data_IF_442544755228
#
_entry.id   IF_442544755228
#
_cell.length_a   1.000
_cell.length_b   1.000
_cell.length_c   1.000
_cell.angle_alpha   90.00
_cell.angle_beta   90.00
_cell.angle_gamma   90.00
#
_symmetry.space_group_name_H-M   'P 1'
#
loop_
_entity.id
_entity.type
_entity.pdbx_description
1 polymer ?
#
# COMPACT_ATOMS: atom_id res chain seq x y z
N UNK A 1 -25.19 -4.92 -5.75
CA UNK A 1 -23.38 -4.99 -5.20
C UNK A 1 -22.95 -5.70 -6.49
N UNK A 2 -22.07 -5.06 -6.90
CA UNK A 2 -21.19 -5.54 -7.93
C UNK A 2 -20.10 -6.64 -6.99
N UNK A 3 -20.45 -7.98 -7.62
CA UNK A 3 -19.45 -9.22 -6.88
C UNK A 3 -17.89 -9.04 -6.68
N UNK A 4 -17.18 -8.91 -5.64
CA UNK A 4 -15.80 -8.37 -5.80
C UNK A 4 -14.95 -9.54 -6.39
N UNK A 5 -15.61 -10.30 -6.53
CA UNK A 5 -15.36 -11.82 -8.07
C UNK A 5 -15.66 -11.35 -9.41
N UNK A 6 -16.35 -10.81 -9.48
CA UNK A 6 -16.45 -10.21 -10.79
C UNK A 6 -15.25 -8.79 -11.25
N UNK A 7 -14.87 -7.83 -10.41
CA UNK A 7 -13.97 -7.11 -10.41
C UNK A 7 -13.00 -7.81 -10.57
N UNK A 8 -12.16 -8.91 -9.72
CA UNK A 8 -11.04 -8.94 -10.15
C UNK A 8 -11.19 -10.14 -11.48
N UNK A 9 -12.13 -10.09 -11.94
CA UNK A 9 -12.24 -10.81 -13.20
C UNK A 9 -11.76 -9.92 -14.40
N UNK A 10 -12.72 -8.86 -14.40
CA UNK A 10 -12.14 -7.69 -15.47
C UNK A 10 -10.73 -7.43 -15.09
N UNK A 11 -10.43 -7.16 -14.13
CA UNK A 11 -9.14 -6.12 -13.42
C UNK A 11 -8.14 -7.07 -13.05
N UNK A 12 -7.19 -7.73 -14.39
CA UNK A 12 -6.53 -8.90 -13.80
C UNK A 12 -5.28 -8.41 -12.48
N UNK A 13 -5.33 -9.21 -11.70
CA UNK A 13 -4.13 -8.82 -10.71
C UNK A 13 -3.04 -8.77 -11.24
N UNK A 14 -2.41 -7.30 -10.78
CA UNK A 14 -1.34 -6.66 -11.76
C UNK A 14 -0.20 -7.59 -11.76
N UNK A 15 0.75 -8.23 -12.43
CA UNK A 15 1.93 -8.79 -11.81
C UNK A 15 2.75 -7.98 -10.77
N UNK A 16 3.36 -6.69 -11.02
CA UNK A 16 3.92 -5.71 -10.26
C UNK A 16 3.92 -4.44 -9.82
N UNK A 17 3.96 -4.33 -8.48
CA UNK A 17 3.84 -3.00 -7.91
C UNK A 17 4.63 -2.47 -7.40
N UNK A 18 5.82 -1.06 -7.52
CA UNK A 18 6.55 -0.56 -6.74
C UNK A 18 5.69 0.93 -6.32
N UNK A 19 6.20 0.68 -4.89
CA UNK A 19 6.18 2.00 -3.99
C UNK A 19 6.60 2.72 -3.42
N UNK A 20 6.90 4.18 -3.85
CA UNK A 20 7.79 4.74 -3.82
C UNK A 20 7.76 5.71 -2.72
N UNK A 21 8.08 5.26 -0.75
CA UNK A 21 7.58 6.20 -0.15
C UNK A 21 6.27 6.37 0.31
N UNK A 22 5.57 4.90 0.27
CA UNK A 22 4.16 4.88 0.75
C UNK A 22 3.69 5.73 1.86
N UNK A 23 2.45 6.81 1.83
CA UNK A 23 2.12 7.52 3.29
C UNK A 23 1.77 7.20 4.45
N UNK A 24 2.72 7.61 5.71
CA UNK A 24 2.12 6.98 6.77
C UNK A 24 0.57 8.00 7.09
N UNK A 25 0.25 8.92 7.10
CA UNK A 25 -0.95 9.26 7.49
C UNK A 25 -2.20 8.80 6.70
N UNK A 26 -3.28 8.24 7.14
CA UNK A 26 -4.35 7.68 7.08
C UNK A 26 -3.90 6.28 6.46
N UNK A 27 -2.73 5.71 6.75
CA UNK A 27 -2.67 4.51 5.75
C UNK A 27 -1.93 3.99 6.69
N UNK A 28 -1.04 3.67 7.36
CA UNK A 28 -0.42 2.77 7.96
C UNK A 28 -1.46 1.78 9.14
N UNK A 29 -1.76 2.38 10.10
CA UNK A 29 -2.62 1.27 10.82
C UNK A 29 -4.03 0.93 10.54
N UNK A 30 -4.26 0.95 9.19
CA UNK A 30 -5.06 0.91 8.32
C UNK A 30 -5.51 -0.11 8.06
N UNK A 31 -6.75 -1.15 7.96
CA UNK A 31 -6.80 -2.38 7.28
C UNK A 31 -6.20 -2.62 5.88
N UNK A 32 -5.72 -4.04 5.46
CA UNK A 32 -5.40 -3.96 3.80
C UNK A 32 -5.65 -4.14 2.66
N UNK A 33 -7.49 -3.31 3.16
CA UNK A 33 -7.94 -3.03 2.10
C UNK A 33 -7.93 -1.45 1.85
N UNK A 34 -7.12 -0.52 2.85
CA UNK A 34 -7.48 0.92 2.46
C UNK A 34 -5.94 1.42 1.89
N UNK A 35 -4.70 0.14 2.18
CA UNK A 35 -3.28 0.56 1.91
C UNK A 35 -2.72 -0.41 1.38
N UNK A 36 -1.97 -0.36 0.37
CA UNK A 36 -1.01 -1.48 -0.60
C UNK A 36 -0.58 -2.08 0.80
N UNK A 37 -0.64 -3.29 0.17
CA UNK A 37 0.08 -4.70 0.81
C UNK A 37 0.66 -5.88 -0.34
N UNK A 38 1.70 -6.34 -0.12
CA UNK A 38 1.62 -7.42 -0.54
C UNK A 38 0.95 -8.50 -1.61
N UNK A 39 -0.20 -8.58 -0.99
CA UNK A 39 -1.25 -9.14 -1.99
C UNK A 39 -1.59 -8.34 -2.98
N UNK A 40 -1.33 -7.15 -3.43
CA UNK A 40 -1.86 -6.62 -4.37
C UNK A 40 -1.60 -6.58 -5.52
N UNK A 41 -0.22 -7.43 -5.78
CA UNK A 41 0.39 -7.85 -6.73
C UNK A 41 1.12 -9.42 -6.65
N UNK A 42 1.47 -10.14 -7.90
CA UNK A 42 2.55 -11.19 -7.46
C UNK A 42 4.21 -10.58 -6.65
N UNK A 43 4.16 -9.41 -7.29
CA UNK A 43 5.18 -8.67 -6.53
C UNK A 43 5.72 -7.45 -6.31
N UNK A 44 5.47 -6.58 -5.17
CA UNK A 44 5.08 -5.71 -4.40
C UNK A 44 6.52 -4.97 -3.96
N UNK A 45 7.65 -4.34 -4.91
CA UNK A 45 8.39 -3.99 -4.19
C UNK A 45 8.24 -2.07 -3.24
N UNK A 46 8.86 -2.23 -2.05
CA UNK A 46 9.10 -0.91 -1.61
C UNK A 46 10.37 -0.25 -1.07
N UNK A 47 9.90 1.24 -1.87
CA UNK A 47 11.35 2.15 -1.25
C UNK A 47 10.86 3.11 -0.23
N UNK A 48 11.57 3.01 1.03
CA UNK A 48 11.30 4.31 1.43
C UNK A 48 11.99 5.10 2.07
N UNK A 49 11.73 6.45 1.76
CA UNK A 49 13.09 7.71 1.72
C UNK A 49 12.80 8.63 2.59
N UNK A 50 11.20 8.56 3.54
CA UNK A 50 11.57 9.03 4.40
C UNK A 50 9.98 8.71 5.58
N UNK A 51 10.41 7.66 5.82
CA UNK A 51 9.80 6.69 7.35
C UNK A 51 10.55 6.74 8.59
N UNK A 52 9.83 8.11 8.81
CA UNK A 52 9.85 8.82 10.47
C UNK A 52 8.48 9.07 10.86
N UNK A 53 8.06 9.03 11.87
CA UNK A 53 7.02 9.57 12.59
C UNK A 53 6.19 10.59 11.94
N UNK A 54 4.84 10.49 11.00
CA UNK A 54 4.92 12.11 11.09
C UNK A 54 4.99 12.66 11.67
N UNK A 55 4.37 12.31 13.09
CA UNK A 55 4.02 13.56 14.29
C UNK A 55 5.13 13.11 15.13
N UNK A 56 6.54 13.60 15.43
CA UNK A 56 6.14 15.26 15.81
C UNK A 56 7.42 15.62 14.36
N UNK A 57 7.88 14.48 13.73
CA UNK A 57 9.05 14.70 12.57
C UNK A 57 9.05 15.27 11.47
N UNK A 58 7.22 15.02 11.03
CA UNK A 58 6.81 14.93 9.80
C UNK A 58 7.56 14.36 8.23
N UNK A 59 7.51 13.14 8.92
CA UNK A 59 7.89 12.49 7.60
C UNK A 59 6.69 11.23 7.34
N UNK A 60 7.08 11.41 6.22
CA UNK A 60 5.55 11.04 5.35
C UNK A 60 5.39 9.46 4.82
N UNK A 61 6.46 8.95 4.93
CA UNK A 61 6.68 7.64 4.74
C UNK A 61 5.98 6.50 5.74
N UNK A 62 5.38 5.52 5.61
CA UNK A 62 5.02 4.16 6.44
C UNK A 62 6.36 3.92 6.85
N UNK A 63 6.77 3.52 8.45
CA UNK A 63 7.56 2.71 9.12
C UNK A 63 7.44 1.38 8.62
N UNK A 64 6.15 0.84 8.91
CA UNK A 64 6.26 -0.44 8.18
C UNK A 64 6.17 -0.94 6.71
N UNK A 65 6.78 -1.75 6.33
CA UNK A 65 7.05 -2.11 4.96
C UNK A 65 5.24 -2.60 4.22
N UNK A 66 5.25 -2.40 3.12
CA UNK A 66 3.41 -2.70 2.67
C UNK A 66 3.66 -4.03 2.01
#
# INVERSE_FOLDING_TARGET
MLNLALIRYFYPVLSNRTALDPAQPGFEVEGPEVKLTKNDAKTVDVLHTDARPFIPFFGFGMLQPA
#
